data_IF_660827036716
#
_entry.id   IF_660827036716
#
_cell.length_a   1.000
_cell.length_b   1.000
_cell.length_c   1.000
_cell.angle_alpha   90.00
_cell.angle_beta   90.00
_cell.angle_gamma   90.00
#
_symmetry.space_group_name_H-M   'P 1'
#
loop_
_entity.id
_entity.type
_entity.pdbx_description
1 polymer ?
#
# COMPACT_ATOMS: atom_id res chain seq x y z
N UNK A 1 -14.11 30.70 -28.00
CA UNK A 1 -12.74 29.33 -27.63
C UNK A 1 -11.95 29.53 -26.12
N UNK A 2 -11.39 30.24 -25.92
CA UNK A 2 -10.78 30.41 -24.74
C UNK A 2 -11.23 29.94 -23.32
N UNK A 3 -12.49 30.21 -23.21
CA UNK A 3 -13.28 29.68 -21.73
C UNK A 3 -13.44 28.34 -21.67
N UNK A 4 -13.81 27.44 -23.02
CA UNK A 4 -14.48 26.33 -22.83
C UNK A 4 -13.11 25.08 -22.55
N UNK A 5 -11.72 26.21 -22.96
CA UNK A 5 -10.52 25.11 -22.81
C UNK A 5 -9.73 25.49 -21.11
N UNK A 6 -10.07 26.66 -20.66
CA UNK A 6 -9.70 26.92 -19.23
C UNK A 6 -10.08 26.08 -17.67
N UNK A 7 -11.47 25.53 -18.03
CA UNK A 7 -11.80 24.23 -17.03
C UNK A 7 -11.89 22.99 -17.18
N UNK A 8 -10.88 22.34 -17.75
CA UNK A 8 -11.27 21.02 -18.71
C UNK A 8 -9.34 20.97 -17.62
N UNK A 9 -9.73 19.38 -17.10
CA UNK A 9 -9.09 18.87 -16.38
C UNK A 9 -7.89 18.63 -16.88
N UNK A 10 -7.58 18.10 -18.81
CA UNK A 10 -6.24 17.79 -19.17
C UNK A 10 -5.71 19.15 -19.46
N UNK A 11 -4.10 19.11 -19.59
CA UNK A 11 -3.80 20.09 -19.77
C UNK A 11 -3.05 20.54 -21.75
N UNK A 12 -3.91 21.89 -22.12
CA UNK A 12 -4.22 21.97 -23.49
C UNK A 12 -3.46 23.04 -23.64
N UNK A 13 -2.58 22.28 -24.53
CA UNK A 13 -1.65 23.70 -25.23
C UNK A 13 -1.69 24.16 -27.14
N UNK A 14 -1.54 24.74 -27.30
CA UNK A 14 -2.17 25.56 -28.42
C UNK A 14 -0.33 26.41 -29.51
N UNK A 15 -0.01 25.74 -30.42
CA UNK A 15 1.23 26.52 -30.70
C UNK A 15 1.04 27.28 -32.39
N UNK A 16 1.49 27.94 -32.63
CA UNK A 16 1.69 28.46 -34.14
C UNK A 16 3.03 27.81 -34.75
N UNK A 17 3.07 27.87 -36.00
CA UNK A 17 3.82 27.34 -36.97
C UNK A 17 4.97 27.30 -37.04
N UNK A 18 5.44 28.25 -35.60
CA UNK A 18 6.82 28.17 -35.28
C UNK A 18 7.19 27.53 -34.22
N UNK A 19 6.07 26.54 -33.64
CA UNK A 19 6.14 26.29 -32.21
C UNK A 19 6.06 26.93 -30.92
N UNK A 20 5.68 28.10 -31.26
CA UNK A 20 5.29 29.32 -30.04
C UNK A 20 4.08 28.94 -29.69
N UNK A 21 4.39 29.11 -28.04
CA UNK A 21 2.90 29.34 -27.42
C UNK A 21 2.02 29.94 -27.73
N UNK A 22 0.82 29.76 -28.71
CA UNK A 22 -0.13 31.08 -28.58
C UNK A 22 -1.38 31.03 -27.55
N UNK A 23 -1.59 29.76 -26.94
CA UNK A 23 -2.63 29.14 -25.77
C UNK A 23 -1.56 27.97 -24.79
N UNK A 24 -2.21 28.27 -23.19
CA UNK A 24 -2.18 27.31 -22.27
C UNK A 24 -2.60 27.30 -21.60
N UNK A 25 -3.52 26.09 -21.06
CA UNK A 25 -4.72 26.36 -19.85
C UNK A 25 -4.19 26.43 -18.38
N UNK A 26 -4.86 26.76 -18.01
CA UNK A 26 -4.39 26.38 -16.31
C UNK A 26 -4.24 25.06 -16.09
N UNK A 27 -4.50 24.51 -16.54
CA UNK A 27 -4.13 22.63 -16.49
C UNK A 27 -2.76 22.36 -17.03
N UNK A 28 -2.36 22.76 -18.04
CA UNK A 28 -1.31 22.29 -18.80
C UNK A 28 0.05 23.14 -17.60
N UNK A 29 -0.24 24.40 -16.78
CA UNK A 29 0.41 25.30 -16.11
C UNK A 29 0.89 24.27 -14.73
N UNK A 30 -0.31 23.71 -14.44
CA UNK A 30 -0.22 23.09 -13.04
C UNK A 30 0.19 21.32 -13.05
N UNK A 31 0.57 20.83 -14.41
CA UNK A 31 0.91 20.01 -14.75
C UNK A 31 2.39 20.02 -15.06
N UNK A 32 2.71 21.22 -15.20
CA UNK A 32 4.36 20.91 -15.76
C UNK A 32 5.06 21.89 -14.83
N UNK A 33 4.34 22.76 -13.81
CA UNK A 33 4.71 23.41 -12.51
C UNK A 33 5.07 24.87 -12.96
N UNK A 34 4.34 25.30 -14.19
CA UNK A 34 4.63 27.00 -14.22
C UNK A 34 3.90 27.88 -13.72
N UNK A 35 4.10 28.76 -13.17
CA UNK A 35 4.58 29.75 -12.67
C UNK A 35 3.50 31.04 -13.23
N UNK A 36 4.13 30.96 -14.13
CA UNK A 36 3.90 32.47 -15.12
C UNK A 36 3.22 31.60 -16.38
N UNK A 37 2.62 32.27 -17.19
CA UNK A 37 1.47 32.12 -18.43
C UNK A 37 2.99 31.46 -19.64
N UNK A 38 2.98 31.03 -20.10
CA UNK A 38 4.38 30.33 -20.99
C UNK A 38 4.14 30.96 -22.50
N UNK A 39 2.60 32.04 -22.54
CA UNK A 39 2.46 32.22 -24.23
C UNK A 39 3.56 33.37 -24.62
N UNK A 40 4.30 32.84 -25.70
CA UNK A 40 5.04 33.84 -26.90
C UNK A 40 6.56 33.06 -26.62
N UNK A 41 6.91 32.04 -25.86
CA UNK A 41 7.72 31.02 -25.62
C UNK A 41 7.59 29.80 -26.48
N UNK A 42 8.70 29.32 -26.41
CA UNK A 42 8.61 27.94 -27.21
C UNK A 42 8.36 27.03 -26.34
N UNK A 43 8.14 25.80 -26.71
CA UNK A 43 7.75 24.50 -26.11
C UNK A 43 8.77 24.24 -24.58
N UNK A 44 10.05 24.47 -25.52
CA UNK A 44 11.52 23.72 -24.82
C UNK A 44 11.62 25.08 -24.20
N UNK A 45 11.38 26.68 -24.07
CA UNK A 45 12.07 27.24 -23.22
C UNK A 45 10.65 27.26 -21.99
N UNK A 46 9.46 26.46 -22.25
CA UNK A 46 8.79 26.61 -21.79
C UNK A 46 8.71 25.74 -20.50
N UNK A 47 8.92 24.42 -21.09
CA UNK A 47 8.82 23.35 -19.80
C UNK A 47 10.27 22.40 -20.02
N UNK A 48 11.06 22.62 -21.11
CA UNK A 48 12.33 21.89 -20.68
C UNK A 48 12.37 20.55 -21.47
N UNK A 49 11.52 19.79 -22.27
CA UNK A 49 11.06 18.51 -21.86
C UNK A 49 11.26 18.41 -23.75
N UNK A 50 12.08 17.70 -23.58
CA UNK A 50 12.59 16.62 -25.68
C UNK A 50 11.55 16.39 -26.01
N UNK A 51 10.84 15.71 -24.96
CA UNK A 51 9.87 14.62 -25.67
C UNK A 51 8.69 15.71 -25.98
N UNK A 52 7.90 16.31 -25.05
CA UNK A 52 7.04 17.57 -25.75
C UNK A 52 7.57 18.21 -26.98
N UNK A 53 8.77 18.37 -27.02
CA UNK A 53 9.18 19.28 -27.88
C UNK A 53 9.11 18.45 -29.88
N UNK A 54 9.66 17.16 -29.25
CA UNK A 54 9.58 16.26 -30.33
C UNK A 54 7.96 15.87 -30.93
N UNK A 55 7.26 16.11 -30.00
CA UNK A 55 5.88 15.62 -30.70
C UNK A 55 5.53 17.35 -32.09
N UNK A 56 5.67 18.08 -31.53
CA UNK A 56 5.21 19.21 -32.17
C UNK A 56 6.35 18.91 -33.84
N UNK A 57 7.33 18.87 -33.36
CA UNK A 57 7.53 18.50 -34.80
C UNK A 57 7.94 17.32 -35.57
N UNK A 58 6.97 16.51 -34.86
CA UNK A 58 6.42 15.13 -35.79
C UNK A 58 4.88 16.03 -36.17
N UNK A 59 4.22 16.52 -35.33
CA UNK A 59 3.32 17.13 -35.94
C UNK A 59 3.30 18.18 -37.21
N UNK A 60 4.19 18.71 -37.37
CA UNK A 60 4.95 19.90 -39.00
C UNK A 60 4.08 18.67 -39.84
N UNK A 61 4.78 17.43 -39.90
CA UNK A 61 4.74 16.46 -41.36
C UNK A 61 3.41 15.52 -41.19
N UNK A 62 3.40 14.99 -39.53
CA UNK A 62 1.84 14.01 -39.49
C UNK A 62 0.60 14.96 -39.47
N UNK A 63 -0.51 14.44 -39.15
CA UNK A 63 -1.76 14.69 -39.19
C UNK A 63 -2.16 14.98 -37.77
N UNK A 64 -1.98 13.76 -37.05
CA UNK A 64 -2.36 13.57 -36.01
C UNK A 64 -1.12 12.89 -35.17
N UNK A 65 -1.41 12.80 -33.79
CA UNK A 65 -0.52 11.72 -32.89
C UNK A 65 -1.50 11.73 -31.76
N UNK A 66 -1.23 10.32 -31.40
CA UNK A 66 -2.53 9.84 -30.62
C UNK A 66 -1.61 8.89 -29.34
N UNK A 67 -2.19 8.94 -28.01
CA UNK A 67 -1.60 8.26 -27.12
C UNK A 67 -0.38 8.01 -26.49
N UNK A 68 0.28 8.93 -27.23
CA UNK A 68 2.07 8.72 -26.96
C UNK A 68 1.75 9.47 -25.15
N UNK A 69 2.88 7.72 -24.86
CA UNK A 69 3.17 8.15 -23.52
C UNK A 69 4.79 8.51 -23.01
N UNK A 70 4.63 9.16 -22.11
CA UNK A 70 5.94 10.08 -21.41
C UNK A 70 6.30 9.74 -19.86
N UNK A 71 7.10 9.76 -19.34
CA UNK A 71 7.25 10.15 -18.42
C UNK A 71 8.48 11.67 -17.73
N UNK A 72 7.70 12.24 -16.85
CA UNK A 72 8.50 12.94 -16.26
C UNK A 72 9.63 12.91 -15.10
N UNK A 73 10.47 12.67 -15.19
CA UNK A 73 11.40 12.18 -13.89
C UNK A 73 11.86 13.37 -13.13
N UNK A 74 11.83 14.49 -13.17
CA UNK A 74 11.46 15.65 -12.47
C UNK A 74 10.53 15.99 -11.28
N UNK A 75 9.78 15.94 -12.16
CA UNK A 75 7.96 16.57 -11.67
C UNK A 75 7.88 14.96 -10.89
N UNK A 76 8.56 14.89 -9.84
CA UNK A 76 8.26 13.36 -8.97
C UNK A 76 6.94 12.42 -9.63
N UNK A 77 8.29 11.37 -10.65
CA UNK A 77 7.45 11.01 -11.44
C UNK A 77 6.14 10.63 -12.61
N UNK A 78 6.25 11.66 -13.21
CA UNK A 78 4.93 11.92 -13.81
C UNK A 78 4.70 11.24 -15.15
N UNK A 79 3.27 10.82 -15.19
CA UNK A 79 3.39 9.50 -16.61
C UNK A 79 2.10 10.66 -17.04
N UNK A 80 2.89 11.13 -17.93
CA UNK A 80 1.58 12.07 -19.31
C UNK A 80 1.52 11.03 -20.72
N UNK A 81 0.11 11.31 -20.90
CA UNK A 81 -0.23 10.63 -22.39
C UNK A 81 -0.76 11.83 -22.83
N UNK A 82 -0.01 12.17 -24.57
CA UNK A 82 -0.36 13.33 -25.00
C UNK A 82 -0.94 12.78 -26.47
N UNK A 83 -2.13 13.80 -27.04
CA UNK A 83 -2.76 13.70 -27.86
C UNK A 83 -2.53 15.04 -28.55
N UNK A 84 -1.77 15.03 -30.15
CA UNK A 84 -1.66 16.04 -30.61
C UNK A 84 -2.04 15.61 -32.07
N UNK A 85 -2.75 17.24 -32.41
CA UNK A 85 -3.47 17.17 -34.09
C UNK A 85 -2.65 18.86 -34.73
N UNK A 86 -2.50 18.19 -35.84
CA UNK A 86 -1.83 19.53 -36.61
C UNK A 86 -2.94 20.58 -37.24
N UNK A 87 -2.58 21.39 -37.04
CA UNK A 87 -4.02 22.64 -38.07
C UNK A 87 -2.74 23.12 -38.97
N UNK A 88 -3.99 22.95 -39.94
CA UNK A 88 -3.57 23.14 -41.45
C UNK A 88 -4.97 23.78 -41.97
N UNK A 89 -4.41 24.75 -42.93
CA UNK A 89 -5.11 25.78 -43.83
C UNK A 89 -5.79 24.63 -45.26
N UNK A 90 -6.56 25.73 -46.08
CA UNK A 90 -7.18 24.67 -46.81
C UNK A 90 -6.25 24.02 -47.84
N UNK A 91 -4.75 24.86 -47.99
CA UNK A 91 -3.67 24.64 -48.69
C UNK A 91 -2.86 23.65 -48.58
N UNK A 92 -3.25 23.11 -47.11
CA UNK A 92 -2.22 21.92 -46.62
C UNK A 92 -1.01 22.51 -45.54
N UNK A 93 -1.34 23.93 -45.83
CA UNK A 93 0.03 24.82 -45.49
C UNK A 93 -0.07 24.61 -43.48
N UNK A 94 1.06 24.14 -42.70
CA UNK A 94 0.84 24.11 -41.58
C UNK A 94 0.99 24.97 -40.87
N UNK A 95 0.23 25.16 -39.99
CA UNK A 95 -0.33 27.06 -39.47
C UNK A 95 0.02 27.19 -37.56
N UNK A 96 0.07 25.97 -36.94
CA UNK A 96 -0.24 25.21 -35.70
C UNK A 96 -0.80 23.85 -35.30
N UNK A 97 -0.20 23.86 -33.95
CA UNK A 97 -0.37 22.70 -33.38
C UNK A 97 -1.47 23.09 -32.02
N UNK A 98 -2.32 21.95 -31.68
CA UNK A 98 -3.11 21.77 -30.70
C UNK A 98 -2.84 20.04 -30.11
N UNK A 99 -1.91 20.51 -28.81
CA UNK A 99 -1.35 19.53 -27.86
C UNK A 99 -2.14 19.20 -26.79
N UNK A 100 -2.88 17.66 -26.49
CA UNK A 100 -3.58 17.62 -25.10
C UNK A 100 -2.80 16.86 -24.33
N UNK A 101 -2.66 16.70 -22.66
CA UNK A 101 -2.00 16.32 -21.63
C UNK A 101 -2.76 15.69 -21.07
N UNK A 102 -3.14 14.15 -20.83
CA UNK A 102 -3.58 13.89 -19.94
C UNK A 102 -2.66 13.17 -18.74
N UNK A 103 -2.95 13.16 -17.26
CA UNK A 103 -2.08 12.47 -16.30
C UNK A 103 -2.62 11.22 -15.95
N UNK A 104 -1.53 10.24 -16.34
CA UNK A 104 -2.18 9.01 -15.99
C UNK A 104 -0.98 8.25 -14.76
N UNK A 105 -0.41 9.24 -14.17
CA UNK A 105 0.20 9.30 -13.06
C UNK A 105 -0.04 8.48 -11.88
N UNK A 106 -1.34 8.91 -11.23
CA UNK A 106 -2.55 7.82 -10.49
C UNK A 106 -2.82 6.45 -11.37
N UNK A 107 -3.10 6.72 -12.24
CA UNK A 107 -3.34 4.85 -13.11
C UNK A 107 -2.36 4.27 -12.90
N UNK A 108 -1.15 4.58 -13.33
CA UNK A 108 0.25 3.96 -13.57
C UNK A 108 0.73 3.31 -12.27
N UNK A 109 0.54 4.06 -11.34
CA UNK A 109 1.08 3.79 -9.90
C UNK A 109 0.38 2.81 -9.66
N UNK A 110 -1.06 2.86 -9.90
CA UNK A 110 -1.85 1.48 -9.48
C UNK A 110 -1.42 0.78 -9.98
N UNK A 111 -1.45 0.47 -11.15
CA UNK A 111 -0.93 -0.54 -12.53
C UNK A 111 0.48 -1.23 -12.06
N UNK A 112 1.15 -0.82 -11.56
CA UNK A 112 2.45 -0.74 -10.97
C UNK A 112 2.66 -1.50 -9.65
N UNK A 113 1.54 -1.07 -8.69
CA UNK A 113 1.43 -1.66 -7.01
C UNK A 113 0.90 -3.22 -7.45
N UNK A 114 -0.39 -3.22 -8.70
CA UNK A 114 -1.04 -4.35 -9.07
C UNK A 114 0.18 -5.32 -9.59
N UNK A 115 0.69 -4.91 -10.50
CA UNK A 115 1.90 -5.80 -10.97
C UNK A 115 3.35 -6.55 -9.94
N UNK A 116 3.53 -5.25 -9.26
CA UNK A 116 4.53 -5.62 -8.23
C UNK A 116 3.52 -6.85 -7.18
N UNK A 117 2.50 -6.31 -6.41
CA UNK A 117 2.16 -7.23 -6.06
C UNK A 117 1.80 -9.24 -7.02
N UNK A 118 1.43 -8.70 -8.07
CA UNK A 118 1.58 -10.68 -8.51
C UNK A 118 2.89 -10.85 -8.55
N UNK A 119 3.47 -10.33 -8.99
CA UNK A 119 5.30 -10.75 -8.58
C UNK A 119 5.81 -11.14 -7.77
N UNK A 120 5.42 -10.19 -6.37
CA UNK A 120 5.70 -10.70 -5.20
C UNK A 120 5.22 -12.27 -4.43
N UNK A 121 3.70 -12.03 -4.63
CA UNK A 121 2.48 -13.34 -4.41
C UNK A 121 3.22 -14.35 -5.18
N UNK A 122 4.15 -14.42 -6.16
CA UNK A 122 4.48 -15.65 -7.33
C UNK A 122 5.83 -15.89 -6.41
N UNK A 123 5.97 -15.16 -6.38
CA UNK A 123 7.89 -15.40 -5.73
C UNK A 123 7.37 -16.12 -4.33
N UNK A 124 6.50 -15.98 -3.57
CA UNK A 124 6.61 -15.96 -2.23
C UNK A 124 5.84 -17.52 -2.13
N UNK A 125 4.66 -17.93 -3.00
CA UNK A 125 4.48 -19.11 -2.99
C UNK A 125 5.82 -20.01 -3.72
N UNK A 126 6.09 -19.70 -4.43
CA UNK A 126 7.05 -20.56 -5.51
C UNK A 126 7.80 -20.95 -4.57
N UNK A 127 9.02 -19.96 -3.64
CA UNK A 127 9.87 -20.79 -2.59
C UNK A 127 9.53 -21.68 -1.48
N UNK A 128 8.42 -21.82 -0.87
CA UNK A 128 8.11 -22.59 -0.04
C UNK A 128 7.77 -24.51 -0.56
N UNK A 129 7.08 -24.05 -1.91
CA UNK A 129 6.88 -24.71 -2.73
C UNK A 129 7.85 -25.85 -3.63
N UNK A 130 8.95 -25.30 -3.55
CA UNK A 130 10.58 -25.66 -4.02
C UNK A 130 10.82 -26.55 -3.17
N UNK A 131 10.60 -25.91 -1.80
CA UNK A 131 11.44 -26.75 -0.84
C UNK A 131 10.89 -27.48 -0.69
N UNK A 132 9.55 -27.71 -0.29
CA UNK A 132 8.27 -29.15 0.01
C UNK A 132 8.77 -29.98 -1.62
N UNK A 133 9.12 -29.57 -2.53
CA UNK A 133 9.27 -30.49 -3.62
C UNK A 133 10.62 -30.97 -3.24
N UNK A 134 11.74 -30.40 -3.04
CA UNK A 134 13.21 -31.14 -2.99
C UNK A 134 13.17 -32.27 -1.84
N UNK A 135 12.77 -31.75 -0.86
CA UNK A 135 12.45 -32.61 0.19
C UNK A 135 11.71 -33.88 -0.35
N UNK A 136 10.58 -33.91 -0.50
CA UNK A 136 9.59 -35.21 -1.31
C UNK A 136 10.53 -35.84 -2.05
N UNK A 137 11.22 -35.05 -3.28
CA UNK A 137 12.63 -35.78 -3.75
C UNK A 137 13.40 -36.36 -2.93
N UNK A 138 14.08 -35.76 -2.34
CA UNK A 138 15.16 -36.47 -1.24
C UNK A 138 14.41 -38.20 -0.66
N UNK A 139 12.96 -37.68 -0.10
CA UNK A 139 12.68 -38.78 0.24
C UNK A 139 12.22 -40.24 -0.40
N UNK A 140 11.61 -39.80 -1.64
CA UNK A 140 11.57 -41.05 -2.62
C UNK A 140 12.72 -41.99 -2.73
N UNK A 141 13.70 -40.75 -3.25
CA UNK A 141 15.14 -41.48 -3.92
C UNK A 141 16.09 -41.93 -2.95
N UNK A 142 15.78 -41.98 -1.56
CA UNK A 142 16.08 -42.78 -0.40
C UNK A 142 16.31 -43.92 -0.15
N UNK A 143 17.67 -44.47 -0.41
CA UNK A 143 17.27 -46.18 -0.39
C UNK A 143 16.89 -46.75 0.88
N UNK A 144 18.28 -46.07 1.91
CA UNK A 144 17.97 -46.75 3.24
C UNK A 144 18.30 -45.13 4.22
N UNK A 145 17.38 -44.88 5.09
CA UNK A 145 17.10 -43.47 5.69
C UNK A 145 16.60 -43.93 7.14
N UNK A 146 17.66 -43.78 8.00
CA UNK A 146 17.44 -43.13 9.65
C UNK A 146 16.33 -42.27 9.74
N UNK A 147 15.11 -43.16 10.58
CA UNK A 147 13.50 -43.08 10.90
C UNK A 147 14.15 -41.11 11.32
N UNK A 148 15.36 -40.81 12.40
CA UNK A 148 15.24 -39.50 12.68
C UNK A 148 15.51 -38.52 10.90
N UNK A 149 16.23 -38.55 9.89
CA UNK A 149 15.98 -38.02 8.69
C UNK A 149 15.05 -37.90 8.51
N UNK A 150 13.99 -38.84 7.91
CA UNK A 150 12.88 -38.74 7.34
C UNK A 150 11.74 -37.51 8.34
N UNK A 151 11.75 -38.10 9.66
CA UNK A 151 10.95 -37.01 10.72
C UNK A 151 12.04 -35.51 10.87
N UNK A 152 12.78 -35.52 10.14
CA UNK A 152 13.13 -34.00 9.86
C UNK A 152 12.95 -33.75 8.51
N UNK A 153 12.48 -33.69 7.96
CA UNK A 153 12.51 -33.38 6.30
C UNK A 153 10.67 -33.48 6.57
N UNK A 154 10.06 -34.44 6.63
CA UNK A 154 8.19 -33.94 7.10
C UNK A 154 8.15 -33.06 7.82
N UNK A 155 8.64 -33.07 8.72
CA UNK A 155 8.81 -31.27 9.77
C UNK A 155 9.14 -30.39 8.98
N UNK A 156 9.62 -30.13 7.76
CA UNK A 156 10.37 -29.20 6.93
C UNK A 156 9.26 -29.08 6.20
N UNK A 157 8.35 -30.11 5.66
CA UNK A 157 7.10 -30.13 4.60
C UNK A 157 6.02 -29.40 5.20
N UNK A 158 5.76 -30.15 6.44
CA UNK A 158 4.80 -29.46 7.33
C UNK A 158 4.90 -27.66 7.48
N UNK A 159 5.82 -27.56 7.71
CA UNK A 159 6.05 -26.08 8.37
C UNK A 159 6.44 -25.64 6.83
N UNK A 160 6.34 -25.29 5.80
CA UNK A 160 6.13 -25.04 4.32
C UNK A 160 4.92 -25.15 3.56
N UNK A 161 3.93 -25.80 3.78
CA UNK A 161 2.66 -26.12 4.05
C UNK A 161 1.97 -25.31 4.58
N UNK A 162 2.33 -25.47 6.02
CA UNK A 162 1.32 -24.22 6.75
C UNK A 162 2.02 -22.84 6.53
N UNK A 163 2.95 -22.68 6.19
CA UNK A 163 3.23 -21.00 6.11
C UNK A 163 2.27 -20.96 4.26
N UNK A 164 2.27 -21.76 3.81
CA UNK A 164 1.50 -21.54 1.92
C UNK A 164 0.03 -21.36 2.46
N UNK A 165 -0.17 -22.30 3.45
CA UNK A 165 -1.75 -22.12 3.64
C UNK A 165 -1.82 -20.21 4.31
N UNK A 166 -1.48 -20.22 5.70
CA UNK A 166 -1.00 -18.67 5.85
C UNK A 166 -0.97 -17.80 4.57
N UNK A 167 -0.07 -17.71 3.85
CA UNK A 167 -0.05 -16.67 3.03
C UNK A 167 -1.43 -16.58 2.04
N UNK A 168 -1.59 -18.04 1.83
CA UNK A 168 -3.07 -17.70 1.16
C UNK A 168 -4.20 -17.41 1.50
N UNK A 169 -4.39 -17.58 3.10
CA UNK A 169 -5.30 -16.55 3.81
C UNK A 169 -5.02 -15.35 3.95
N UNK A 170 -3.66 -14.71 3.56
CA UNK A 170 -3.36 -13.23 3.97
C UNK A 170 -4.15 -12.69 2.55
N UNK A 171 -3.66 -13.18 1.41
CA UNK A 171 -4.08 -12.52 0.13
C UNK A 171 -5.17 -12.60 -0.10
N UNK A 172 -6.34 -13.91 0.58
CA UNK A 172 -7.54 -13.59 0.27
C UNK A 172 -8.36 -12.90 1.34
N UNK A 173 -7.78 -12.53 2.49
CA UNK A 173 -8.57 -11.76 3.15
C UNK A 173 -8.04 -10.10 2.90
N UNK A 174 -6.45 -10.00 2.51
CA UNK A 174 -6.60 -8.25 1.82
C UNK A 174 -7.12 -8.44 0.14
N UNK A 175 -7.62 -9.42 -0.51
CA UNK A 175 -8.40 -9.39 -1.34
C UNK A 175 -9.45 -9.02 -1.25
N UNK A 176 -10.21 -9.47 -0.27
CA UNK A 176 -11.61 -9.21 0.32
C UNK A 176 -12.09 -7.93 0.75
N UNK A 177 -10.89 -7.51 1.52
CA UNK A 177 -10.72 -6.18 2.48
C UNK A 177 -10.47 -5.18 1.01
N UNK A 178 -10.04 -5.60 -0.08
CA UNK A 178 -9.65 -4.41 -0.82
C UNK A 178 -10.54 -4.32 -1.70
N UNK A 179 -11.60 -4.87 -2.53
CA UNK A 179 -12.59 -5.05 -3.10
C UNK A 179 -13.98 -4.49 -2.65
N UNK A 180 -13.83 -3.73 -1.59
CA UNK A 180 -15.28 -2.88 -0.95
C UNK A 180 -16.59 -4.09 -1.02
N UNK A 181 -15.92 -5.30 -1.09
CA UNK A 181 -17.19 -6.15 -1.12
C UNK A 181 -17.75 -6.50 0.00
N UNK A 182 -17.06 -6.35 1.33
CA UNK A 182 -17.35 -7.07 2.86
C UNK A 182 -17.99 -5.61 3.51
N UNK A 183 -19.17 -5.49 3.38
CA UNK A 183 -20.10 -4.69 4.83
C UNK A 183 -19.34 -5.18 6.01
N UNK A 184 -18.61 -3.61 6.95
CA UNK A 184 -18.49 -4.17 8.17
C UNK A 184 -19.50 -4.62 9.17
N UNK A 185 -19.49 -5.60 10.12
CA UNK A 185 -20.17 -6.13 10.63
C UNK A 185 -20.06 -4.81 12.36
N UNK A 186 -20.42 -3.64 12.27
CA UNK A 186 -20.09 -2.82 13.34
C UNK A 186 -20.94 -3.08 14.16
N UNK A 187 -20.54 -3.28 15.53
CA UNK A 187 -20.89 -3.20 17.15
C UNK A 187 -20.04 -2.74 18.02
N UNK A 188 -20.75 -2.15 19.27
CA UNK A 188 -19.91 -2.01 20.52
C UNK A 188 -19.29 -3.44 20.59
N UNK A 189 -17.86 -3.39 20.97
CA UNK A 189 -17.52 -4.43 21.55
C UNK A 189 -16.29 -3.82 23.25
N UNK A 190 -16.44 -4.56 23.86
CA UNK A 190 -15.75 -4.30 24.78
C UNK A 190 -14.30 -4.72 24.56
N UNK A 191 -13.35 -3.62 24.07
CA UNK A 191 -12.28 -3.64 24.04
C UNK A 191 -11.12 -5.13 24.95
N UNK A 192 -11.40 -4.45 26.17
CA UNK A 192 -11.02 -5.28 27.14
C UNK A 192 -10.90 -6.82 27.58
N UNK A 193 -12.32 -7.56 27.45
CA UNK A 193 -12.64 -8.67 26.45
C UNK A 193 -11.87 -9.32 24.83
N UNK A 194 -12.12 -8.34 23.94
CA UNK A 194 -11.42 -8.65 22.60
C UNK A 194 -9.95 -8.72 23.07
N UNK A 195 -9.32 -7.74 23.63
CA UNK A 195 -7.52 -8.19 23.75
C UNK A 195 -7.28 -9.57 24.72
N UNK A 196 -7.91 -9.87 25.95
CA UNK A 196 -7.94 -10.90 26.71
C UNK A 196 -7.86 -12.52 25.41
N UNK A 197 -9.27 -12.08 24.86
CA UNK A 197 -9.79 -13.37 23.84
C UNK A 197 -8.42 -13.42 22.81
N UNK A 198 -7.86 -12.26 22.31
CA UNK A 198 -6.46 -12.51 21.67
C UNK A 198 -5.55 -12.82 21.69
N UNK A 199 -4.90 -12.18 23.46
CA UNK A 199 -3.92 -12.64 23.74
C UNK A 199 -4.04 -14.47 24.64
N UNK A 200 -5.41 -14.90 25.07
CA UNK A 200 -5.50 -16.34 24.86
C UNK A 200 -5.32 -17.08 24.18
N UNK A 201 -5.59 -16.69 22.47
CA UNK A 201 -4.98 -17.67 21.36
C UNK A 201 -3.81 -17.64 20.87
N UNK A 202 -3.44 -16.50 21.68
CA UNK A 202 -1.47 -16.30 21.48
C UNK A 202 -0.59 -17.09 22.44
N UNK A 203 -1.48 -17.30 23.49
CA UNK A 203 -0.63 -18.11 24.98
C UNK A 203 0.60 -19.35 24.76
N UNK A 204 0.37 -20.04 24.33
CA UNK A 204 0.71 -21.07 23.73
C UNK A 204 2.06 -20.93 23.02
N UNK A 205 1.99 -20.33 22.14
CA UNK A 205 3.34 -19.48 21.19
C UNK A 205 3.84 -18.90 22.39
N UNK A 206 3.14 -17.78 22.54
CA UNK A 206 4.39 -16.67 23.62
C UNK A 206 5.19 -17.94 24.63
N UNK A 207 4.12 -18.63 25.21
CA UNK A 207 4.48 -19.37 26.15
C UNK A 207 5.96 -20.23 25.76
N UNK A 208 6.07 -20.97 24.35
CA UNK A 208 7.12 -21.67 23.59
C UNK A 208 8.31 -20.74 23.81
N UNK A 209 7.85 -19.47 23.77
CA UNK A 209 8.82 -18.36 22.94
C UNK A 209 9.88 -17.63 24.54
N UNK A 210 8.99 -17.43 25.33
CA UNK A 210 9.04 -17.56 26.76
C UNK A 210 8.75 -15.84 26.58
N UNK A 211 7.87 -15.23 26.42
CA UNK A 211 7.18 -13.95 26.00
C UNK A 211 6.11 -13.82 26.76
N UNK A 212 6.48 -12.53 27.71
CA UNK A 212 4.98 -12.66 28.50
C UNK A 212 4.01 -11.84 27.45
N UNK A 213 2.68 -11.82 27.84
CA UNK A 213 1.27 -11.04 27.37
C UNK A 213 0.58 -10.42 28.16
N UNK A 214 0.50 -9.04 28.17
CA UNK A 214 0.22 -8.45 28.74
C UNK A 214 -1.06 -7.12 28.56
N UNK A 215 -2.15 -7.18 29.31
CA UNK A 215 -3.68 -6.36 28.80
C UNK A 215 -3.65 -5.03 29.89
N UNK A 216 -3.16 -4.51 29.51
CA UNK A 216 -3.33 -2.90 29.79
C UNK A 216 -4.24 -2.36 29.26
N UNK A 217 -5.57 -2.64 28.36
CA UNK A 217 -6.58 -1.55 28.59
C UNK A 217 -7.45 -1.36 29.62
N UNK A 218 -8.24 -0.17 29.71
CA UNK A 218 -8.75 -0.17 30.87
C UNK A 218 -10.17 -0.34 30.99
N UNK A 219 -11.29 -0.82 32.31
CA UNK A 219 -12.15 -1.19 32.23
C UNK A 219 -13.02 -0.50 31.57
N UNK A 220 -14.24 -1.20 31.12
CA UNK A 220 -15.37 -0.50 29.80
C UNK A 220 -14.79 0.37 28.69
N UNK A 221 -13.49 0.25 28.23
CA UNK A 221 -13.27 0.76 26.76
C UNK A 221 -14.55 0.39 25.95
N UNK A 222 -15.41 0.77 25.61
CA UNK A 222 -16.44 0.42 24.01
C UNK A 222 -15.45 0.83 22.83
N UNK A 223 -15.47 0.15 21.84
CA UNK A 223 -15.06 0.35 20.49
C UNK A 223 -16.12 0.01 19.62
N UNK A 224 -16.66 1.00 18.60
CA UNK A 224 -17.58 0.59 17.34
C UNK A 224 -17.08 0.58 16.78
N UNK A 225 -16.83 -1.18 16.31
CA UNK A 225 -16.06 -1.75 15.10
C UNK A 225 -16.56 -3.16 14.48
N UNK A 226 -15.85 -3.50 13.64
CA UNK A 226 -16.12 -5.31 13.62
C UNK A 226 -15.39 -5.73 14.00
N UNK A 227 -15.54 -6.61 15.04
CA UNK A 227 -15.00 -7.48 16.43
C UNK A 227 -14.11 -8.85 15.51
N UNK A 228 -14.35 -9.29 14.48
CA UNK A 228 -13.55 -10.20 13.83
C UNK A 228 -12.62 -9.40 13.14
N UNK A 229 -12.57 -8.47 12.59
CA UNK A 229 -11.41 -7.43 11.93
C UNK A 229 -10.52 -6.76 13.09
N UNK A 230 -10.95 -6.41 13.84
CA UNK A 230 -10.29 -5.85 14.86
C UNK A 230 -9.05 -6.90 15.84
N UNK A 231 -10.20 -8.05 16.24
CA UNK A 231 -9.61 -9.24 16.52
C UNK A 231 -7.89 -9.55 15.67
N UNK A 232 -8.19 -10.23 14.12
CA UNK A 232 -7.59 -10.38 13.11
C UNK A 232 -6.50 -8.83 12.73
N UNK A 233 -6.59 -7.62 13.00
CA UNK A 233 -5.59 -6.66 13.20
C UNK A 233 -4.70 -7.03 14.67
N UNK A 234 -5.03 -7.12 16.07
CA UNK A 234 -4.69 -7.29 17.34
C UNK A 234 -3.84 -8.73 16.84
N UNK A 235 -4.44 -9.71 16.62
CA UNK A 235 -3.88 -10.89 16.42
C UNK A 235 -2.25 -10.74 15.55
N UNK A 236 -2.73 -10.05 14.17
CA UNK A 236 -1.42 -9.82 13.37
C UNK A 236 0.15 -8.67 14.14
N UNK A 237 -0.69 -8.01 15.24
CA UNK A 237 0.63 -7.20 15.81
C UNK A 237 1.13 -8.13 16.93
N UNK A 238 0.01 -8.91 17.60
CA UNK A 238 0.55 -9.51 18.77
C UNK A 238 1.75 -10.77 18.47
N UNK A 239 1.54 -11.18 17.13
CA UNK A 239 1.92 -12.50 16.71
C UNK A 239 3.24 -12.13 16.12
N UNK A 240 3.39 -10.69 15.88
CA UNK A 240 4.62 -9.75 14.93
C UNK A 240 5.67 -9.58 16.37
N UNK A 241 4.92 -9.22 18.00
CA UNK A 241 5.46 -8.51 18.91
C UNK A 241 6.13 -10.21 19.56
N UNK A 242 5.41 -11.56 19.38
CA UNK A 242 5.79 -12.45 19.81
C UNK A 242 7.10 -13.31 19.10
N UNK A 243 7.07 -12.73 17.72
CA UNK A 243 8.14 -13.60 16.58
C UNK A 243 9.38 -12.46 17.03
N UNK A 244 9.25 -10.95 16.75
CA UNK A 244 10.51 -10.28 16.47
C UNK A 244 10.54 -9.29 17.63
N UNK A 245 10.18 -9.59 18.90
CA UNK A 245 9.86 -8.25 19.90
C UNK A 245 10.86 -8.97 21.15
N UNK A 246 11.02 -8.69 21.93
CA UNK A 246 11.62 -8.87 23.14
C UNK A 246 10.97 -10.06 24.56
N UNK A 247 11.00 -9.88 25.61
CA UNK A 247 9.91 -10.58 26.56
C UNK A 247 9.12 -10.18 26.69
N UNK A 248 8.48 -9.08 26.15
CA UNK A 248 7.05 -8.59 26.45
C UNK A 248 6.07 -7.96 25.60
N UNK A 249 5.26 -8.59 25.40
CA UNK A 249 4.51 -7.90 24.86
C UNK A 249 2.98 -7.24 25.49
N UNK A 250 2.38 -5.83 25.43
CA UNK A 250 2.06 -5.13 25.84
C UNK A 250 0.48 -4.53 25.02
N UNK A 251 -0.85 -4.45 25.55
CA UNK A 251 -2.13 -4.17 24.51
C UNK A 251 -2.32 -2.97 25.90
N UNK A 252 -2.28 -2.06 25.05
CA UNK A 252 -3.41 -0.97 25.63
C UNK A 252 -3.91 0.00 25.41
N UNK A 253 -5.13 0.47 25.41
CA UNK A 253 -5.94 1.71 25.00
C UNK A 253 -6.61 3.16 25.46
N UNK A 254 -6.49 4.17 24.76
CA UNK A 254 -6.88 5.55 25.60
C UNK A 254 -7.81 5.68 24.87
N UNK A 255 -8.94 6.85 25.09
CA UNK A 255 -9.41 7.71 24.39
C UNK A 255 -9.68 9.28 24.96
N UNK A 256 -9.55 10.00 23.85
CA UNK A 256 -9.49 11.68 23.81
C UNK A 256 -10.77 12.22 23.61
N UNK A 257 -12.63 10.76 23.56
CA UNK A 257 -13.39 11.45 23.42
C UNK A 257 -14.01 11.35 22.04
N UNK A 258 -12.95 11.99 21.28
CA UNK A 258 -13.19 11.88 19.48
C UNK A 258 -12.70 10.39 18.84
N UNK A 259 -11.71 9.65 19.30
CA UNK A 259 -11.21 8.48 18.71
C UNK A 259 -10.48 7.60 19.91
N UNK A 260 -10.47 6.21 19.78
CA UNK A 260 -9.84 5.37 20.44
C UNK A 260 -8.06 5.06 19.74
N UNK A 261 -7.21 5.39 20.50
CA UNK A 261 -6.02 5.36 20.56
C UNK A 261 -5.72 3.62 20.79
N UNK A 262 -5.48 2.26 20.07
CA UNK A 262 -5.44 1.21 20.91
C UNK A 262 -3.71 0.91 20.37
N UNK A 263 -3.27 0.62 21.39
CA UNK A 263 -1.66 0.33 20.94
C UNK A 263 -1.17 -0.68 21.51
N UNK A 264 0.15 -1.50 20.71
CA UNK A 264 0.18 -2.65 21.07
C UNK A 264 2.19 -2.67 21.07
N UNK A 265 2.81 -2.67 22.40
CA UNK A 265 4.11 -2.36 22.53
C UNK A 265 4.73 -3.60 22.74
N UNK A 266 5.96 -3.48 21.59
CA UNK A 266 7.11 -4.55 22.52
C UNK A 266 8.48 -4.02 23.09
N UNK A 267 8.98 -4.97 23.72
CA UNK A 267 10.80 -4.27 24.40
C UNK A 267 11.44 -5.07 23.23
N UNK A 268 11.31 -5.25 21.51
CA UNK A 268 12.26 -5.72 21.09
C UNK A 268 13.62 -5.22 20.47
N UNK A 269 14.04 -5.59 19.28
CA UNK A 269 15.32 -4.72 18.65
C UNK A 269 14.81 -3.28 18.21
N UNK A 270 13.64 -3.27 18.34
CA UNK A 270 13.21 -1.88 17.14
C UNK A 270 13.32 -1.98 16.01
N UNK A 271 12.75 -0.66 15.22
CA UNK A 271 12.44 -1.10 14.02
C UNK A 271 13.31 0.70 13.15
N UNK A 272 14.19 0.46 12.36
CA UNK A 272 15.12 1.68 11.49
C UNK A 272 14.00 2.92 10.88
N UNK A 273 14.08 4.13 11.63
CA UNK A 273 13.47 5.18 10.96
C UNK A 273 12.77 5.07 9.61
N UNK A 274 13.76 4.81 8.57
CA UNK A 274 13.60 4.20 7.15
C UNK A 274 12.86 3.22 7.21
N UNK A 275 12.46 2.70 8.14
CA UNK A 275 11.57 1.14 7.54
C UNK A 275 10.57 1.56 8.24
N UNK A 276 10.16 2.52 9.33
CA UNK A 276 9.02 2.80 9.77
C UNK A 276 7.74 3.45 8.85
N UNK A 277 8.12 3.98 7.32
CA UNK A 277 7.47 4.25 6.73
C UNK A 277 6.56 3.57 5.98
N UNK A 278 7.27 2.09 5.81
CA UNK A 278 6.87 1.34 4.65
C UNK A 278 6.69 -0.33 5.46
N UNK A 279 7.38 -0.29 6.65
CA UNK A 279 6.50 -1.47 7.13
C UNK A 279 4.84 -1.62 6.84
N UNK A 280 4.41 -0.83 6.53
CA UNK A 280 2.71 -1.28 6.07
C UNK A 280 2.64 -1.42 5.03
N UNK A 281 3.56 -1.49 3.87
CA UNK A 281 3.28 -1.89 2.51
C UNK A 281 3.74 -3.14 2.37
N UNK A 282 2.74 -4.22 1.26
CA UNK A 282 2.51 -5.29 0.82
C UNK A 282 4.20 -5.84 1.01
N UNK A 283 4.18 -7.20 1.53
CA UNK A 283 5.38 -8.06 1.32
C UNK A 283 6.82 -7.24 1.96
N UNK A 284 6.68 -5.90 2.69
CA UNK A 284 7.74 -5.10 3.05
C UNK A 284 8.45 -5.95 4.14
N UNK A 285 9.43 -5.96 4.75
CA UNK A 285 9.90 -6.52 5.81
C UNK A 285 11.76 -5.84 5.58
N UNK A 286 11.95 -5.19 7.01
CA UNK A 286 13.38 -4.74 7.87
C UNK A 286 13.96 -5.48 7.33
N UNK A 287 14.36 -7.08 7.29
CA UNK A 287 15.27 -8.19 7.44
C UNK A 287 14.54 -9.38 6.41
N UNK A 288 14.92 -9.76 5.39
CA UNK A 288 14.02 -10.75 4.52
C UNK A 288 14.83 -12.19 4.41
N UNK A 289 16.05 -12.06 5.31
CA UNK A 289 16.41 -13.12 5.46
C UNK A 289 15.56 -14.05 6.95
N UNK A 290 16.14 -12.82 8.22
CA UNK A 290 15.35 -14.04 9.86
C UNK A 290 13.95 -13.61 9.65
N UNK A 291 13.21 -13.08 8.58
CA UNK A 291 11.85 -12.98 8.54
C UNK A 291 11.27 -14.28 7.92
N UNK A 292 11.86 -14.76 7.15
CA UNK A 292 11.76 -15.91 6.55
C UNK A 292 11.44 -17.24 7.24
N UNK A 293 12.60 -17.74 7.97
CA UNK A 293 12.88 -18.25 8.94
C UNK A 293 11.57 -18.61 10.05
N UNK A 294 11.54 -17.53 10.66
CA UNK A 294 10.58 -16.93 11.29
C UNK A 294 8.89 -16.95 10.75
N UNK A 295 8.92 -17.57 9.12
CA UNK A 295 7.57 -17.33 8.91
C UNK A 295 6.65 -16.62 8.55
N UNK A 296 7.10 -14.98 8.87
CA UNK A 296 6.62 -13.98 7.88
C UNK A 296 6.01 -13.86 6.67
N UNK A 297 4.98 -13.63 6.41
CA UNK A 297 4.67 -13.01 5.07
C UNK A 297 4.57 -11.99 4.62
N UNK A 298 4.84 -10.94 5.40
CA UNK A 298 4.69 -9.84 5.12
C UNK A 298 3.82 -8.89 4.68
N UNK A 299 2.57 -9.03 4.72
CA UNK A 299 1.37 -9.23 4.50
C UNK A 299 0.56 -8.37 5.66
N UNK A 300 0.73 -9.18 6.92
CA UNK A 300 0.24 -9.03 8.24
C UNK A 300 -0.12 -7.59 8.81
N UNK A 301 0.61 -6.38 8.43
CA UNK A 301 0.98 -4.96 9.15
C UNK A 301 -0.04 -4.66 7.70
N UNK A 302 0.28 -5.08 6.34
CA UNK A 302 -0.87 -4.47 5.47
C UNK A 302 -2.39 -4.34 5.68
N UNK A 303 -2.36 -5.72 6.54
CA UNK A 303 -3.61 -6.04 7.08
C UNK A 303 -4.19 -5.18 7.86
N UNK A 304 -3.56 -5.50 8.91
CA UNK A 304 -3.85 -4.34 9.88
C UNK A 304 -3.72 -2.75 9.39
N UNK A 305 -3.73 -1.95 8.62
CA UNK A 305 -3.66 -0.89 7.83
C UNK A 305 -4.55 -1.04 6.97
N UNK A 306 -4.88 -1.83 6.58
CA UNK A 306 -6.18 -2.02 5.89
C UNK A 306 -7.40 -2.12 6.65
N UNK A 307 -7.56 -3.06 7.65
CA UNK A 307 -8.67 -3.01 8.62
C UNK A 307 -8.94 -1.32 9.49
N UNK A 308 -7.69 -0.70 9.58
CA UNK A 308 -8.12 0.26 10.66
C UNK A 308 -9.02 1.19 10.20
N UNK A 309 -8.20 1.65 8.08
CA UNK A 309 -8.52 2.08 7.22
C UNK A 309 -9.89 2.36 6.97
N UNK A 310 -10.62 0.53 6.95
CA UNK A 310 -11.86 0.58 6.51
C UNK A 310 -12.89 1.27 7.95
N UNK A 311 -12.38 1.23 9.03
CA UNK A 311 -13.36 1.45 10.13
C UNK A 311 -12.97 3.15 10.09
N UNK A 312 -12.49 4.11 9.40
CA UNK A 312 -11.95 5.53 9.49
C UNK A 312 -11.11 5.80 9.86
N UNK A 313 -10.15 4.76 10.50
CA UNK A 313 -9.25 5.07 11.35
C UNK A 313 -7.87 5.24 10.63
N UNK A 314 -6.87 5.18 11.38
CA UNK A 314 -5.03 5.10 10.75
C UNK A 314 -4.42 3.86 11.57
N UNK A 315 -3.10 3.81 10.74
CA UNK A 315 -2.06 2.84 11.79
C UNK A 315 -0.78 3.43 11.67
N UNK A 316 0.04 3.74 12.58
CA UNK A 316 1.22 4.40 12.60
C UNK A 316 1.68 3.52 13.44
N UNK A 317 3.18 3.51 13.55
CA UNK A 317 4.23 3.00 14.29
C UNK A 317 5.53 4.62 14.94
N UNK A 318 5.58 3.93 16.38
CA UNK A 318 7.08 4.37 16.98
C UNK A 318 8.08 3.92 17.33
N UNK A 319 8.99 3.53 17.01
CA UNK A 319 10.04 2.56 17.41
C UNK A 319 11.61 3.61 17.06
N UNK A 320 12.39 3.13 17.64
CA UNK A 320 13.59 3.12 17.56
C UNK A 320 14.82 2.17 17.48
N UNK A 321 15.70 2.14 17.26
CA UNK A 321 16.69 0.68 17.22
C UNK A 321 17.25 0.54 18.53
N UNK A 322 17.17 -0.38 19.38
CA UNK A 322 16.90 -0.93 20.66
C UNK A 322 16.25 -0.79 22.00
N UNK A 323 14.86 -0.30 21.31
CA UNK A 323 14.22 0.84 22.37
C UNK A 323 12.60 -0.09 22.05
N UNK A 324 12.57 -1.19 21.16
CA UNK A 324 11.00 -1.86 21.23
C UNK A 324 10.46 -0.96 19.96
N UNK A 325 9.55 -1.44 19.66
CA UNK A 325 7.98 -1.14 18.62
C UNK A 325 6.76 -0.41 19.17
N UNK A 326 5.98 0.19 19.14
CA UNK A 326 5.02 0.57 19.47
C UNK A 326 3.86 0.92 17.94
N UNK A 327 3.08 -0.39 18.15
CA UNK A 327 1.98 -0.02 17.01
C UNK A 327 0.65 0.78 17.31
N UNK A 328 0.35 2.02 16.68
CA UNK A 328 -1.09 2.34 16.93
C UNK A 328 -1.97 2.73 16.31
N UNK A 329 -3.27 1.97 17.00
CA UNK A 329 -4.85 2.20 15.69
C UNK A 329 -5.72 2.86 16.17
N UNK A 330 -6.01 4.23 15.36
CA UNK A 330 -6.65 5.12 15.99
C UNK A 330 -8.17 4.49 15.32
N UNK A 331 -9.30 4.50 16.10
CA UNK A 331 -10.10 4.31 15.54
C UNK A 331 -11.49 5.60 16.14
N UNK A 332 -12.15 6.13 15.09
CA UNK A 332 -13.34 7.42 14.99
C UNK A 332 -14.16 6.96 16.68
N UNK A 333 -14.57 7.48 17.41
CA UNK A 333 -15.86 7.43 18.01
C UNK A 333 -17.01 7.78 16.96
N UNK A 334 -17.89 7.04 17.12
CA UNK A 334 -19.13 8.07 16.13
C UNK A 334 -19.77 8.81 16.56
N UNK A 335 -19.91 9.78 16.43
CA UNK A 335 -21.24 11.14 17.04
C UNK A 335 -22.43 10.16 16.58
N UNK A 336 -22.07 10.03 18.71
CA UNK A 336 -24.27 9.61 19.00
C UNK A 336 -25.06 10.65 18.26
N UNK A 337 -26.15 9.82 18.03
CA UNK A 337 -26.85 10.91 17.09
C UNK A 337 -27.44 11.60 18.50
N UNK A 338 -27.47 12.84 18.55
CA UNK A 338 -28.58 13.75 19.62
C UNK A 338 -29.66 12.77 19.41
N UNK A 339 -30.28 11.74 20.44
CA UNK A 339 -31.89 11.50 20.12
C UNK A 339 -32.41 13.33 20.61
N UNK A 340 -32.66 13.52 19.64
CA UNK A 340 -33.75 14.87 20.07
C UNK A 340 -35.42 13.95 20.22
N UNK A 341 -35.18 14.28 21.75
CA UNK A 341 -36.56 13.76 22.44
C UNK A 341 -37.36 14.80 21.73
N UNK A 342 -38.04 14.47 20.86
CA UNK A 342 -39.73 15.36 20.86
C UNK A 342 -40.19 15.08 21.34
N UNK A 343 -40.62 16.06 22.53
CA UNK A 343 -41.46 16.60 23.58
C UNK A 343 -43.00 16.69 22.62
#
# INVERSE_FOLDING_TARGET
MAGMFANMPEGVLVTDADGRIEFANQAFCRLFDLQENPSGKTVMEAIRIHQANDLIERLKVESSIEQEEFMLPDLEQRFLQANGVAIREKEGVHRGTILMFHDLTRMKRLENLRQEFVANVSHELRTPLSIIKGYVETLLDAEEDPESMNHRFLAKIENNSNRLTFLIEDILTLSRLESGGIGLELRDIDLGQLVDSVLDSLREMAGKKGVRLENHVGEKLSLFADSQRVFQALNNLIENGIKYGGECVCVSAKSDGSEIDLCVTDDGPGIPAEACERIFERFYRVDKARSREMGGTGLGLSIVKHVTQLHGGSARVESAPGEGASFHLTFPIPDKPVDTETG
#
